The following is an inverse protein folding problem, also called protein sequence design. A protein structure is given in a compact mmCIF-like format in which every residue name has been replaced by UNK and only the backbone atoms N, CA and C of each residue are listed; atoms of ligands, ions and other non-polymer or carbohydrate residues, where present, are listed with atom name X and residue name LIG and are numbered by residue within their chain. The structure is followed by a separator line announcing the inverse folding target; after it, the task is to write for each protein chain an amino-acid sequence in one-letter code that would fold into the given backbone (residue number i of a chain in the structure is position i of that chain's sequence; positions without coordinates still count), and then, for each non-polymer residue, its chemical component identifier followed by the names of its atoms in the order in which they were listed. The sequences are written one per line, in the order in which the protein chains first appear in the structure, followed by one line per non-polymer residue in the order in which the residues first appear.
data_IF_465555029194
#
_entry.id   IF_465555029194
#
_cell.length_a   1.000
_cell.length_b   1.000
_cell.length_c   1.000
_cell.angle_alpha   90.00
_cell.angle_beta   90.00
_cell.angle_gamma   90.00
#
_symmetry.space_group_name_H-M   'P 1'
#
loop_
_entity.id
_entity.type
_entity.pdbx_description
1 polymer ?
#
# COMPACT_ATOMS: atom_id res chain seq x y z
N UNK A 1 -14.97 18.10 -30.67
CA UNK A 1 -14.39 17.64 -29.47
C UNK A 1 -12.72 18.40 -29.53
N UNK A 2 -12.59 19.05 -28.29
CA UNK A 2 -11.22 19.81 -28.06
C UNK A 2 -10.48 18.60 -27.40
N UNK A 3 -9.45 18.38 -27.72
CA UNK A 3 -8.08 17.17 -27.08
C UNK A 3 -8.89 16.80 -25.60
N UNK A 4 -8.80 17.61 -24.84
CA UNK A 4 -9.12 17.69 -23.42
C UNK A 4 -10.43 16.79 -22.46
N UNK A 5 -11.25 17.03 -24.07
CA UNK A 5 -13.03 16.58 -23.76
C UNK A 5 -12.54 15.28 -23.77
N UNK A 6 -11.89 15.02 -24.48
CA UNK A 6 -11.66 13.21 -24.84
C UNK A 6 -10.87 12.60 -23.92
N UNK A 7 -9.78 13.51 -23.18
CA UNK A 7 -9.33 12.60 -21.90
C UNK A 7 -10.05 12.80 -20.03
N UNK A 8 -10.51 13.63 -20.87
CA UNK A 8 -11.75 13.75 -19.10
C UNK A 8 -12.71 12.56 -19.51
N UNK A 9 -13.14 12.09 -20.76
CA UNK A 9 -14.13 11.33 -20.29
C UNK A 9 -13.71 9.82 -20.65
N UNK A 10 -11.98 9.64 -21.23
CA UNK A 10 -11.58 8.15 -20.36
C UNK A 10 -11.06 8.45 -19.45
N UNK A 11 -10.65 9.42 -18.70
CA UNK A 11 -10.18 9.60 -17.12
C UNK A 11 -11.80 8.78 -15.99
N UNK A 12 -12.59 9.82 -16.34
CA UNK A 12 -13.86 9.89 -15.74
C UNK A 12 -14.41 8.21 -15.21
N UNK A 13 -14.19 7.00 -16.01
CA UNK A 13 -14.07 5.60 -15.30
C UNK A 13 -12.79 5.05 -14.80
N UNK A 14 -11.70 5.50 -15.14
CA UNK A 14 -10.41 4.43 -14.16
C UNK A 14 -10.42 5.74 -12.50
N UNK A 15 -10.89 6.94 -12.99
CA UNK A 15 -10.40 7.41 -11.43
C UNK A 15 -10.71 7.02 -9.62
N UNK A 16 -12.67 6.26 -10.16
CA UNK A 16 -13.27 5.89 -8.44
C UNK A 16 -12.16 4.50 -8.13
N UNK A 17 -11.74 3.77 -9.29
CA UNK A 17 -10.86 2.52 -8.77
C UNK A 17 -9.46 3.24 -8.49
N UNK A 18 -9.04 4.13 -8.78
CA UNK A 18 -7.93 4.73 -8.26
C UNK A 18 -7.86 5.18 -6.88
N UNK A 19 -8.83 5.86 -6.71
CA UNK A 19 -9.12 6.39 -5.48
C UNK A 19 -9.33 5.52 -4.03
N UNK A 20 -10.30 4.01 -4.63
CA UNK A 20 -10.66 3.27 -3.73
C UNK A 20 -9.14 2.76 -3.79
N UNK A 21 -8.52 2.14 -4.75
CA UNK A 21 -7.25 1.70 -4.39
C UNK A 21 -5.97 1.92 -3.48
N UNK A 22 -6.21 3.14 -3.59
CA UNK A 22 -5.47 4.28 -2.56
C UNK A 22 -5.93 3.78 -1.13
N UNK A 23 -7.51 4.07 -0.95
CA UNK A 23 -7.97 4.03 0.27
C UNK A 23 -7.89 2.63 1.21
N UNK A 24 -8.12 1.62 0.18
CA UNK A 24 -7.50 0.02 0.97
C UNK A 24 -6.64 -0.18 1.10
N UNK A 25 -4.99 0.20 0.11
CA UNK A 25 -4.12 0.38 0.94
C UNK A 25 -3.56 1.36 2.10
N UNK A 26 -4.34 2.53 2.26
CA UNK A 26 -3.92 3.56 3.42
C UNK A 26 -4.77 2.82 4.85
N UNK A 27 -6.00 1.90 4.77
CA UNK A 27 -6.85 1.41 5.50
C UNK A 27 -5.99 0.32 6.16
N UNK A 28 -5.06 -0.78 5.26
CA UNK A 28 -3.92 -1.58 5.60
C UNK A 28 -2.78 -0.85 6.45
N UNK A 29 -2.69 0.14 5.98
CA UNK A 29 -1.51 0.68 6.84
C UNK A 29 -1.94 1.22 8.17
N UNK A 30 -3.10 1.69 8.14
CA UNK A 30 -3.66 2.70 9.50
C UNK A 30 -4.03 1.37 10.40
N UNK A 31 -4.44 0.63 9.47
CA UNK A 31 -4.82 -0.76 10.66
C UNK A 31 -3.49 -1.48 11.58
N UNK A 32 -2.57 -1.62 10.49
CA UNK A 32 -1.16 -2.26 11.02
C UNK A 32 -0.35 -1.59 11.79
N UNK A 33 -0.44 0.02 11.70
CA UNK A 33 0.30 0.92 12.60
C UNK A 33 -0.53 1.44 13.91
N UNK A 34 -2.13 0.94 14.29
CA UNK A 34 -3.05 1.08 15.31
C UNK A 34 -2.58 -0.14 16.05
N UNK A 35 -2.28 -1.54 15.21
CA UNK A 35 -1.93 -2.72 15.84
C UNK A 35 -0.76 -2.67 16.76
N UNK A 36 -0.10 -2.45 15.87
CA UNK A 36 1.58 -1.84 16.63
C UNK A 36 1.35 -1.28 17.88
N UNK A 37 0.86 -0.08 17.85
CA UNK A 37 0.80 0.63 18.78
C UNK A 37 0.28 0.02 20.23
N UNK A 38 -0.87 -0.63 19.72
CA UNK A 38 -1.83 -1.29 20.83
C UNK A 38 -0.30 -2.98 21.85
N UNK A 39 0.60 -2.64 20.98
CA UNK A 39 1.33 -4.07 21.10
C UNK A 39 3.17 -3.77 21.23
N UNK A 40 3.17 -3.08 21.28
CA UNK A 40 3.96 -2.65 21.43
C UNK A 40 5.31 -2.87 23.27
N UNK A 41 4.51 -2.85 23.86
CA UNK A 41 5.11 -3.40 25.28
C UNK A 41 4.51 -4.72 25.68
N UNK A 42 4.25 -5.42 24.61
CA UNK A 42 4.05 -6.97 24.43
C UNK A 42 5.14 -7.25 23.51
N UNK A 43 5.50 -6.76 22.94
CA UNK A 43 6.62 -6.96 21.94
C UNK A 43 7.54 -8.37 21.83
N UNK A 44 7.92 -8.14 23.04
CA UNK A 44 9.01 -9.28 22.91
C UNK A 44 8.03 -10.93 23.59
N UNK A 45 6.85 -10.58 23.15
CA UNK A 45 6.19 -12.26 23.02
C UNK A 45 5.62 -12.66 21.80
N UNK A 46 6.39 -11.58 20.92
CA UNK A 46 6.36 -12.25 19.22
C UNK A 46 7.35 -13.37 18.87
N UNK A 47 8.60 -12.74 19.47
CA UNK A 47 10.18 -13.64 19.50
C UNK A 47 10.76 -12.67 18.93
N UNK A 48 12.10 -13.08 18.23
CA UNK A 48 13.18 -11.84 18.18
C UNK A 48 13.84 -12.43 16.61
N UNK A 49 14.22 -11.44 15.99
CA UNK A 49 14.95 -12.33 14.42
C UNK A 49 16.93 -11.56 15.17
N UNK A 50 17.74 -12.59 14.63
CA UNK A 50 18.82 -12.35 15.17
C UNK A 50 19.66 -11.88 13.77
N UNK A 51 20.59 -10.77 13.86
CA UNK A 51 20.97 -10.56 12.37
C UNK A 51 22.73 -10.12 13.08
N UNK A 52 23.69 -10.52 12.20
CA UNK A 52 25.29 -10.10 12.98
C UNK A 52 25.41 -9.74 14.71
N UNK A 53 24.81 -11.05 15.18
CA UNK A 53 24.81 -11.49 16.43
C UNK A 53 23.63 -10.29 17.48
N UNK A 54 23.07 -9.43 16.80
CA UNK A 54 22.52 -8.35 16.67
C UNK A 54 20.78 -8.61 16.82
N UNK A 55 20.24 -8.94 18.44
CA UNK A 55 18.97 -9.41 18.28
C UNK A 55 17.81 -8.03 18.02
N UNK A 56 16.71 -8.32 16.93
CA UNK A 56 15.96 -7.47 16.69
C UNK A 56 14.29 -8.13 17.03
N UNK A 57 13.17 -7.21 17.98
CA UNK A 57 11.72 -7.84 18.03
C UNK A 57 11.20 -8.06 16.74
N UNK A 58 10.24 -9.22 16.26
CA UNK A 58 9.88 -8.94 15.09
C UNK A 58 8.69 -7.73 14.73
N UNK A 59 7.97 -7.10 15.80
CA UNK A 59 7.48 -5.72 15.99
C UNK A 59 8.69 -4.66 15.35
N UNK A 60 9.93 -4.64 15.95
CA UNK A 60 10.74 -3.91 15.34
C UNK A 60 11.10 -3.82 13.60
N UNK A 61 11.55 -5.23 13.60
CA UNK A 61 11.62 -5.81 11.55
C UNK A 61 10.47 -5.38 11.23
N UNK A 62 8.80 -5.44 11.81
CA UNK A 62 7.69 -5.29 11.24
C UNK A 62 7.46 -3.43 10.66
N UNK A 63 7.72 -2.98 12.09
CA UNK A 63 7.52 -1.80 11.96
C UNK A 63 8.28 -1.21 11.03
N UNK A 64 10.10 -1.24 10.64
CA UNK A 64 10.91 -0.86 9.97
C UNK A 64 10.42 -1.18 8.30
N UNK A 65 9.43 -2.45 8.03
CA UNK A 65 8.78 -2.63 6.98
C UNK A 65 8.19 -1.79 6.35
N UNK A 66 6.98 -1.30 7.19
CA UNK A 66 6.01 -0.40 7.36
C UNK A 66 6.41 0.88 7.07
N UNK A 67 7.36 1.66 7.75
CA UNK A 67 8.58 2.37 6.91
C UNK A 67 8.60 2.70 5.97
N UNK A 68 9.43 1.62 5.06
CA UNK A 68 10.26 1.36 4.21
C UNK A 68 8.70 1.49 2.99
N UNK A 69 7.61 0.99 3.22
CA UNK A 69 6.16 0.90 2.76
C UNK A 69 5.56 2.34 2.60
N UNK A 70 6.05 2.74 4.03
CA UNK A 70 5.53 4.63 3.75
C UNK A 70 6.68 5.68 3.01
N UNK A 71 7.79 5.14 3.09
CA UNK A 71 8.63 5.57 1.64
C UNK A 71 8.22 6.12 -0.05
N UNK A 72 7.97 4.45 0.21
CA UNK A 72 6.92 4.70 -1.58
C UNK A 72 6.21 5.18 -1.16
N UNK A 73 5.35 5.23 -0.29
CA UNK A 73 4.33 6.42 -0.45
C UNK A 73 4.29 8.17 -0.83
N UNK A 74 5.50 8.15 0.01
CA UNK A 74 6.12 9.66 0.24
C UNK A 74 6.62 10.44 -1.07
N UNK A 75 7.61 9.05 -1.47
CA UNK A 75 8.11 9.61 -2.22
C UNK A 75 8.26 9.16 -3.74
N UNK A 76 6.82 8.51 -3.96
CA UNK A 76 6.24 8.32 -5.12
C UNK A 76 4.86 8.09 -5.95
N UNK A 77 3.85 8.06 -4.56
CA UNK A 77 2.95 7.97 -4.98
C UNK A 77 2.02 9.40 -4.78
N UNK A 78 2.37 10.63 -3.81
CA UNK A 78 2.49 11.51 -3.18
C UNK A 78 2.19 12.91 -4.30
N UNK A 79 4.29 12.51 -5.10
CA UNK A 79 4.38 13.61 -6.04
C UNK A 79 3.80 13.01 -7.26
N UNK A 80 3.31 12.39 -7.83
CA UNK A 80 2.71 11.00 -9.10
C UNK A 80 0.98 11.49 -8.66
N UNK A 81 0.27 11.80 -7.42
CA UNK A 81 -0.66 12.31 -7.09
C UNK A 81 -0.70 13.94 -7.60
N UNK A 82 0.18 14.76 -7.08
CA UNK A 82 0.45 16.70 -7.10
C UNK A 82 0.48 16.38 -8.55
N UNK A 83 1.01 15.94 -9.45
CA UNK A 83 1.45 15.91 -10.77
C UNK A 83 -0.18 16.10 -11.77
N UNK A 84 -0.24 14.56 -11.57
CA UNK A 84 -1.73 14.43 -11.74
C UNK A 84 -2.94 15.30 -11.45
N UNK A 85 -2.99 15.86 -10.00
CA UNK A 85 -3.92 16.88 -10.10
C UNK A 85 -4.11 17.86 -10.15
N UNK A 86 -2.83 18.81 -10.94
CA UNK A 86 -2.62 19.57 -11.88
C UNK A 86 -2.49 19.34 -13.19
N UNK A 87 -2.93 18.62 -14.13
CA UNK A 87 -2.20 18.55 -15.22
C UNK A 87 -3.82 17.36 -15.55
N UNK A 88 -4.40 16.60 -14.80
CA UNK A 88 -5.29 15.45 -15.21
C UNK A 88 -5.05 15.53 -16.73
N UNK A 89 -3.80 14.99 -17.27
CA UNK A 89 -3.72 14.33 -18.74
C UNK A 89 -3.62 12.72 -18.53
N UNK A 90 -4.08 12.49 -19.37
CA UNK A 90 -3.70 10.83 -19.25
C UNK A 90 -2.81 9.68 -18.57
N UNK A 91 -1.42 10.81 -19.84
CA UNK A 91 0.12 10.52 -19.17
C UNK A 91 0.41 10.50 -17.78
N UNK A 92 -0.44 11.71 -16.89
CA UNK A 92 -0.32 12.10 -15.17
C UNK A 92 -0.96 10.94 -14.55
N UNK A 93 -2.09 10.49 -15.27
CA UNK A 93 -3.13 9.87 -14.55
C UNK A 93 -2.65 8.32 -14.61
N UNK A 94 -1.78 7.45 -15.86
CA UNK A 94 -1.18 6.96 -15.72
C UNK A 94 0.19 6.48 -15.09
N UNK A 95 0.72 7.60 -14.69
CA UNK A 95 2.03 7.23 -13.87
C UNK A 95 1.64 7.23 -12.34
N UNK A 96 0.55 8.08 -11.93
CA UNK A 96 -0.09 7.85 -10.73
C UNK A 96 -0.62 6.41 -10.77
N UNK A 97 -1.44 5.59 -11.47
CA UNK A 97 -1.19 4.18 -11.35
C UNK A 97 -0.39 3.19 -11.82
N UNK A 98 0.35 3.75 -12.02
CA UNK A 98 1.87 2.56 -11.80
C UNK A 98 2.50 2.74 -10.51
N UNK A 99 2.34 3.97 -9.85
CA UNK A 99 3.01 4.39 -8.81
C UNK A 99 2.28 3.70 -7.87
N UNK A 100 1.32 3.55 -7.87
CA UNK A 100 0.06 3.39 -6.93
C UNK A 100 0.59 1.85 -7.30
N UNK A 101 0.42 1.15 -8.23
CA UNK A 101 0.73 -0.32 -8.20
C UNK A 101 1.78 -0.88 -7.51
N UNK A 102 3.02 -0.25 -7.88
CA UNK A 102 4.30 -0.36 -7.16
C UNK A 102 3.99 -0.39 -5.54
N UNK A 103 3.37 0.64 -4.96
CA UNK A 103 3.14 0.63 -3.09
C UNK A 103 2.14 -0.56 -3.09
N UNK A 104 0.89 -0.72 -3.61
CA UNK A 104 0.23 -1.87 -3.19
C UNK A 104 1.00 -3.34 -3.66
N UNK A 105 2.14 -3.76 -4.60
CA UNK A 105 2.35 -4.99 -4.18
C UNK A 105 3.46 -4.55 -3.49
N UNK A 106 4.60 -3.77 -2.63
CA UNK A 106 5.32 -3.70 -1.64
C UNK A 106 4.07 -4.14 -0.07
N UNK A 107 3.14 -3.65 -0.25
CA UNK A 107 1.83 -4.04 0.74
C UNK A 107 1.81 -5.61 0.90
N UNK A 108 1.62 -6.09 -0.20
CA UNK A 108 1.26 -7.36 -0.98
C UNK A 108 2.02 -8.29 -0.19
N UNK A 109 3.33 -8.03 -0.48
CA UNK A 109 5.04 -8.39 0.55
C UNK A 109 4.90 -8.64 1.76
N UNK A 110 4.46 -7.18 2.11
CA UNK A 110 4.34 -7.40 3.85
C UNK A 110 2.79 -8.46 4.25
N UNK A 111 1.73 -8.15 3.21
CA UNK A 111 0.60 -8.81 3.57
C UNK A 111 0.88 -10.55 3.90
N UNK A 112 1.56 -11.10 2.60
CA UNK A 112 1.77 -12.49 2.51
C UNK A 112 2.67 -12.61 3.19
N UNK A 113 3.52 -12.07 3.92
CA UNK A 113 4.44 -12.28 5.04
C UNK A 113 3.84 -12.41 6.73
N UNK A 114 3.25 -11.58 6.65
CA UNK A 114 2.08 -11.67 8.22
C UNK A 114 1.22 -12.94 8.00
N UNK A 115 0.57 -13.22 6.65
CA UNK A 115 -0.50 -14.07 6.71
C UNK A 115 0.75 -15.90 7.00
N UNK A 116 1.58 -15.60 6.18
CA UNK A 116 2.63 -17.09 6.14
C UNK A 116 3.94 -17.18 7.77
N UNK A 117 4.24 -16.24 8.06
CA UNK A 117 5.14 -16.45 9.22
C UNK A 117 4.79 -15.28 10.55
N UNK A 118 4.15 -14.46 10.23
CA UNK A 118 3.66 -14.23 11.63
C UNK A 118 2.53 -14.29 12.82
N UNK A 119 2.20 -16.29 12.40
CA UNK A 119 1.36 -16.58 12.77
C UNK A 119 0.83 -16.16 14.43
N UNK A 120 1.97 -15.40 15.84
CA UNK A 120 1.96 -15.29 16.49
C UNK A 120 1.03 -13.16 16.86
N UNK A 121 1.15 -12.97 15.82
CA UNK A 121 0.80 -11.53 15.69
C UNK A 121 -0.34 -12.20 15.13
N UNK A 122 -0.66 -12.87 13.92
CA UNK A 122 -2.00 -13.01 13.58
C UNK A 122 -2.81 -13.51 14.84
N UNK A 123 -2.42 -14.72 15.36
CA UNK A 123 -2.95 -15.01 16.36
C UNK A 123 -3.81 -14.31 17.66
N UNK A 124 -3.06 -12.96 18.22
CA UNK A 124 -2.97 -11.82 18.84
C UNK A 124 -3.88 -10.63 18.12
N UNK A 125 -4.64 -10.87 16.80
CA UNK A 125 -5.15 -9.79 15.98
C UNK A 125 -4.69 -9.42 14.81
N UNK A 126 -3.71 -9.07 14.04
CA UNK A 126 -2.98 -8.35 13.10
C UNK A 126 -3.84 -9.14 11.55
N UNK A 127 -4.33 -8.15 11.14
CA UNK A 127 -4.84 -8.23 9.94
C UNK A 127 -3.76 -8.65 8.71
N UNK A 128 -3.66 -9.48 8.12
CA UNK A 128 -2.91 -9.87 6.90
C UNK A 128 -3.18 -8.82 5.51
N UNK A 129 -4.33 -8.54 5.31
CA UNK A 129 -4.91 -8.23 4.56
C UNK A 129 -4.75 -8.16 2.65
N UNK A 130 -4.14 -9.37 2.37
CA UNK A 130 -3.45 -10.18 1.36
C UNK A 130 -4.74 -9.60 0.52
N UNK A 131 -5.82 -10.23 0.66
CA UNK A 131 -7.52 -9.85 -0.52
C UNK A 131 -7.55 -8.48 -0.49
N UNK A 132 -7.58 -7.47 0.73
CA UNK A 132 -7.67 -6.13 0.44
C UNK A 132 -7.07 -5.38 -0.59
N UNK A 133 -5.28 -5.90 -0.61
CA UNK A 133 -4.46 -5.53 -1.30
C UNK A 133 -4.48 -6.08 -2.78
N UNK A 134 -4.80 -7.32 -2.96
CA UNK A 134 -5.07 -8.07 -4.17
C UNK A 134 -5.87 -7.26 -4.75
N UNK A 135 -7.24 -6.78 -4.58
CA UNK A 135 -8.25 -6.06 -4.93
C UNK A 135 -8.06 -5.14 -5.38
N UNK A 136 -7.32 -4.55 -5.09
CA UNK A 136 -6.92 -2.77 -4.92
C UNK A 136 -5.66 -2.75 -6.47
N UNK A 137 -4.66 -3.81 -6.46
CA UNK A 137 -3.79 -4.00 -7.52
C UNK A 137 -5.05 -4.34 -8.47
N UNK A 138 -5.77 -5.16 -8.44
CA UNK A 138 -6.76 -5.94 -9.78
C UNK A 138 -7.62 -4.29 -10.20
N UNK A 139 -8.05 -3.44 -8.76
CA UNK A 139 -8.52 -2.46 -9.48
C UNK A 139 -7.60 -1.43 -10.05
N UNK A 140 -6.49 -1.72 -9.92
CA UNK A 140 -5.06 -0.08 -11.00
C UNK A 140 -5.20 -1.16 -12.14
N UNK A 141 -4.92 -2.61 -12.48
CA UNK A 141 -4.89 -3.50 -13.61
C UNK A 141 -6.05 -2.84 -14.21
N UNK A 142 -7.72 -2.90 -13.85
CA UNK A 142 -8.27 -2.45 -14.64
C UNK A 142 -8.47 -0.99 -15.27
N UNK A 143 -7.75 -0.22 -14.32
CA UNK A 143 -8.13 1.02 -14.68
C UNK A 143 -6.69 1.40 -15.73
N UNK A 144 -5.55 0.48 -15.55
CA UNK A 144 -4.90 0.84 -16.73
C UNK A 144 -4.88 0.58 -17.87
N UNK A 145 -5.88 -0.67 -18.10
CA UNK A 145 -7.14 -1.29 -19.52
C UNK A 145 -7.84 -0.73 -19.81
N UNK A 146 -8.40 0.87 -19.22
CA UNK A 146 -9.28 1.34 -19.03
C UNK A 146 -9.30 2.84 -20.18
N UNK A 147 -7.83 3.41 -19.96
CA UNK A 147 -7.33 4.31 -20.81
C UNK A 147 -7.41 4.12 -22.33
#
# INVERSE_FOLDING_TARGET
MKKDDKDAERLAKPMPNINDALKKANDCVSDWNLWMSRHFDTSAQYGVVQVDGHKFSLLEVFQAQISTVSLCLTQKVYPAMDVASQSMTLNTVKLLVSSLQGYCQKLKVISIRIKDKEQKMVAAGLNDHVGDVDTAITDLVVSANSF
#
